data_IF_479027992882
#
_entry.id   IF_479027992882
#
_cell.length_a   1.000
_cell.length_b   1.000
_cell.length_c   1.000
_cell.angle_alpha   90.00
_cell.angle_beta   90.00
_cell.angle_gamma   90.00
#
_symmetry.space_group_name_H-M   'P 1'
#
loop_
_entity.id
_entity.type
_entity.pdbx_description
1 polymer ?
#
# COMPACT_ATOMS: atom_id res chain seq x y z
N UNK A 1 -26.59 -5.47 7.80
CA UNK A 1 -25.12 -5.82 7.64
C UNK A 1 -24.98 -3.95 7.85
N UNK A 2 -23.98 -4.12 9.01
CA UNK A 2 -23.59 -2.03 9.56
C UNK A 2 -22.87 -1.91 8.55
N UNK A 3 -22.38 -0.36 8.44
CA UNK A 3 -22.00 0.27 7.41
C UNK A 3 -20.46 -0.54 7.20
N UNK A 4 -19.66 -0.53 8.58
CA UNK A 4 -18.40 -1.18 8.35
C UNK A 4 -18.33 -2.66 7.79
N UNK A 5 -19.38 -2.57 8.11
CA UNK A 5 -18.99 -4.41 7.22
C UNK A 5 -19.36 -4.52 6.00
N UNK A 6 -20.20 -3.11 5.55
CA UNK A 6 -20.73 -3.07 3.87
C UNK A 6 -19.39 -2.75 3.27
N UNK A 7 -18.95 -1.81 3.73
CA UNK A 7 -17.62 -1.54 3.35
C UNK A 7 -16.88 -2.43 3.00
N UNK A 8 -16.20 -3.15 4.04
CA UNK A 8 -15.52 -4.55 4.15
C UNK A 8 -16.37 -5.18 3.31
N UNK A 9 -17.12 -5.50 3.10
CA UNK A 9 -17.68 -6.62 1.52
C UNK A 9 -17.42 -6.22 0.57
N UNK A 10 -17.79 -4.59 0.43
CA UNK A 10 -17.28 -3.89 -1.11
C UNK A 10 -16.27 -3.96 -1.33
N UNK A 11 -15.13 -4.07 -0.48
CA UNK A 11 -13.34 -4.00 -0.84
C UNK A 11 -12.82 -5.53 -1.00
N UNK A 12 -13.45 -6.45 -0.24
CA UNK A 12 -12.79 -8.09 -0.52
C UNK A 12 -14.19 -8.73 -0.83
N UNK A 13 -15.13 -8.75 -1.14
CA UNK A 13 -16.15 -9.70 -1.86
C UNK A 13 -16.41 -10.55 -0.97
N UNK A 14 -16.11 -10.71 0.42
CA UNK A 14 -16.48 -11.29 1.56
C UNK A 14 -17.20 -10.43 2.93
N UNK A 15 -18.09 -11.25 3.54
CA UNK A 15 -18.94 -10.60 4.42
C UNK A 15 -17.63 -10.51 5.81
N UNK A 16 -17.40 -9.52 6.27
CA UNK A 16 -16.63 -9.33 7.65
C UNK A 16 -16.77 -10.23 8.93
N UNK A 17 -18.18 -10.81 9.06
CA UNK A 17 -18.03 -11.75 9.80
C UNK A 17 -17.58 -12.97 9.95
N UNK A 18 -17.28 -13.51 8.56
CA UNK A 18 -16.65 -14.65 7.92
C UNK A 18 -15.13 -14.50 8.35
N UNK A 19 -14.43 -13.06 8.52
CA UNK A 19 -13.26 -13.27 8.10
C UNK A 19 -12.51 -13.58 10.13
N UNK A 20 -10.70 -13.65 9.61
CA UNK A 20 -10.34 -14.52 10.92
C UNK A 20 -10.07 -13.13 11.39
N UNK A 21 -10.37 -13.32 13.21
CA UNK A 21 -10.17 -12.16 13.99
C UNK A 21 -9.38 -12.34 15.01
N UNK A 22 -8.91 -11.37 15.70
CA UNK A 22 -7.45 -11.09 16.80
C UNK A 22 -8.06 -10.02 17.40
N UNK A 23 -7.38 -9.42 18.71
CA UNK A 23 -7.05 -8.44 19.49
C UNK A 23 -6.46 -7.39 19.89
N UNK A 24 -5.13 -8.46 18.81
CA UNK A 24 -4.40 -7.33 18.48
C UNK A 24 -3.70 -5.90 18.03
N UNK A 25 -3.88 -5.18 18.93
CA UNK A 25 -3.85 -3.53 17.84
C UNK A 25 -2.32 -3.06 17.32
N UNK A 26 -1.56 -3.70 17.66
CA UNK A 26 -0.51 -4.26 16.68
C UNK A 26 -0.02 -4.46 15.36
N UNK A 27 -1.11 -5.49 15.23
CA UNK A 27 -1.17 -6.21 14.15
C UNK A 27 -2.27 -5.39 12.85
N UNK A 28 -3.18 -4.29 13.61
CA UNK A 28 -4.27 -3.71 12.59
C UNK A 28 -3.68 -3.21 11.28
N UNK A 29 -4.68 -3.62 10.20
CA UNK A 29 -4.35 -2.96 8.98
C UNK A 29 -5.27 -2.01 8.39
N UNK A 30 -4.83 -1.30 6.93
CA UNK A 30 -5.57 -0.93 6.48
C UNK A 30 -6.66 -2.07 5.69
N UNK A 31 -8.08 -1.54 5.89
CA UNK A 31 -8.87 -2.97 5.46
C UNK A 31 -9.71 -3.54 6.22
N UNK A 32 -8.95 -3.63 7.74
CA UNK A 32 -9.80 -3.92 9.01
C UNK A 32 -10.91 -3.83 8.91
N UNK A 33 -11.77 -3.88 9.83
CA UNK A 33 -13.15 -4.01 10.68
C UNK A 33 -12.83 -3.87 12.35
N UNK A 34 -12.74 -3.06 12.91
CA UNK A 34 -12.65 -2.80 14.55
C UNK A 34 -14.34 -2.83 14.37
N UNK A 35 -14.37 -3.73 16.14
CA UNK A 35 -15.63 -3.46 17.04
C UNK A 35 -14.58 -3.01 18.72
N UNK A 36 -15.50 -2.18 18.91
CA UNK A 36 -15.14 -1.53 20.50
C UNK A 36 -15.83 -0.83 21.17
N UNK A 37 -15.26 0.03 22.00
CA UNK A 37 -16.60 0.58 23.15
C UNK A 37 -17.23 -0.44 23.56
N UNK A 38 -16.78 -1.17 24.19
CA UNK A 38 -17.79 -2.51 24.85
C UNK A 38 -18.74 -3.08 24.21
N UNK A 39 -18.49 -3.45 22.63
CA UNK A 39 -19.24 -4.17 21.34
C UNK A 39 -20.40 -2.68 21.03
N UNK A 40 -20.30 -1.73 21.07
CA UNK A 40 -21.09 -0.72 20.73
C UNK A 40 -20.90 -0.40 19.38
N UNK A 41 -19.48 0.16 19.20
CA UNK A 41 -19.23 0.94 18.07
C UNK A 41 -18.06 -0.49 17.12
N UNK A 42 -18.54 -0.06 15.43
CA UNK A 42 -17.67 -0.50 14.61
C UNK A 42 -17.23 0.16 13.75
N UNK A 43 -16.00 0.21 13.06
CA UNK A 43 -15.32 1.28 12.14
C UNK A 43 -14.58 0.49 11.39
N UNK A 44 -14.28 0.67 9.67
CA UNK A 44 -13.40 0.44 8.96
C UNK A 44 -12.24 1.21 8.61
N UNK A 45 -11.19 0.39 8.82
CA UNK A 45 -10.01 1.28 8.84
C UNK A 45 -9.66 1.59 7.77
N UNK A 46 -9.32 3.11 7.29
CA UNK A 46 -8.50 3.33 5.92
C UNK A 46 -7.25 3.43 6.19
N UNK A 47 -6.55 3.75 7.33
CA UNK A 47 -5.10 4.11 7.17
C UNK A 47 -4.83 3.50 8.58
N UNK A 48 -3.44 3.15 8.88
CA UNK A 48 -2.83 2.65 10.33
C UNK A 48 -1.11 3.48 9.78
N UNK A 49 -1.37 4.03 11.33
CA UNK A 49 0.44 4.84 11.32
C UNK A 49 1.13 3.65 12.96
N UNK A 50 1.81 3.95 13.49
CA UNK A 50 2.92 3.03 15.08
C UNK A 50 1.57 3.86 15.86
N UNK A 51 1.35 5.01 15.87
CA UNK A 51 0.42 5.21 17.23
C UNK A 51 -0.80 5.68 16.72
N UNK A 52 -2.19 6.09 15.12
CA UNK A 52 -2.58 6.00 14.95
C UNK A 52 -3.45 5.44 14.01
N UNK A 53 -5.06 5.12 13.97
CA UNK A 53 -5.41 4.34 13.45
C UNK A 53 -6.93 5.57 12.24
N UNK A 54 -6.81 5.57 11.41
CA UNK A 54 -7.66 6.15 10.00
C UNK A 54 -8.85 5.67 10.31
N UNK A 55 -10.04 6.42 10.43
CA UNK A 55 -11.42 5.11 9.46
C UNK A 55 -12.34 5.97 9.12
N UNK A 56 -13.29 5.28 8.70
CA UNK A 56 -14.86 5.49 8.12
C UNK A 56 -15.69 4.30 9.06
N UNK A 57 -16.52 5.28 9.77
CA UNK A 57 -17.45 5.17 11.00
C UNK A 57 -18.99 5.68 10.04
N UNK A 58 -20.23 4.83 11.17
CA UNK A 58 -21.23 5.57 10.87
C UNK A 58 -22.36 5.59 12.28
N UNK A 59 -23.19 6.74 12.36
CA UNK A 59 -23.51 6.67 13.84
C UNK A 59 -22.83 6.81 14.89
N UNK A 60 -22.10 7.48 15.19
CA UNK A 60 -20.98 7.87 16.64
C UNK A 60 -22.05 8.72 17.15
N UNK A 61 -22.77 9.70 16.86
CA UNK A 61 -24.23 10.13 17.67
C UNK A 61 -25.10 9.98 17.76
N UNK A 62 -25.50 8.93 17.16
CA UNK A 62 -27.00 8.46 17.00
C UNK A 62 -27.95 9.15 15.68
N UNK A 63 -27.20 10.09 15.13
CA UNK A 63 -27.38 10.63 13.85
C UNK A 63 -27.18 9.86 12.77
N UNK A 64 -27.12 8.79 12.49
CA UNK A 64 -26.77 7.79 11.08
C UNK A 64 -26.36 9.00 10.25
N UNK A 65 -24.87 9.65 10.83
CA UNK A 65 -24.00 10.29 9.97
C UNK A 65 -22.96 9.56 9.67
N UNK A 66 -22.18 9.21 8.01
CA UNK A 66 -21.20 8.90 7.63
C UNK A 66 -20.16 9.80 7.89
N UNK A 67 -19.32 9.21 8.82
CA UNK A 67 -17.95 10.17 8.79
C UNK A 67 -16.49 9.58 7.94
N UNK A 68 -15.96 10.25 7.57
CA UNK A 68 -14.99 9.87 6.72
C UNK A 68 -13.18 10.42 6.99
N UNK A 69 -12.36 9.60 7.31
CA UNK A 69 -10.77 10.52 7.61
C UNK A 69 -10.80 10.42 9.29
N UNK A 70 -11.67 9.97 10.07
CA UNK A 70 -11.28 9.96 11.70
C UNK A 70 -10.37 9.52 11.50
N UNK A 71 -9.35 10.56 12.35
CA UNK A 71 -8.54 9.97 13.17
C UNK A 71 -7.80 9.87 14.32
N UNK A 72 -7.87 8.83 15.35
CA UNK A 72 -7.88 8.58 16.46
C UNK A 72 -6.24 8.03 17.41
N UNK A 73 -5.76 8.20 18.40
CA UNK A 73 -4.73 7.38 18.90
C UNK A 73 -5.15 6.14 18.98
N UNK A 74 -4.53 5.36 18.98
CA UNK A 74 -4.42 3.58 19.12
C UNK A 74 -5.00 3.09 20.77
N UNK A 75 -4.17 4.03 21.60
CA UNK A 75 -4.57 4.20 22.98
C UNK A 75 -6.05 4.55 23.00
N UNK A 76 -6.76 5.51 22.25
CA UNK A 76 -8.14 5.92 22.42
C UNK A 76 -9.23 4.54 22.21
N UNK A 77 -8.55 3.47 21.61
CA UNK A 77 -9.54 2.30 21.45
C UNK A 77 -9.52 1.14 22.74
N UNK A 78 -10.34 1.50 23.61
CA UNK A 78 -11.17 1.62 24.67
C UNK A 78 -12.29 -0.06 24.40
N UNK A 79 -12.42 -0.72 24.99
CA UNK A 79 -13.37 -1.97 25.57
C UNK A 79 -13.36 -2.79 24.22
N UNK A 80 -12.13 -2.71 23.59
CA UNK A 80 -11.93 -3.79 22.55
C UNK A 80 -12.44 -4.92 22.20
N UNK A 81 -13.54 -5.26 20.85
CA UNK A 81 -14.09 -6.95 21.23
C UNK A 81 -13.67 -7.57 20.30
N UNK A 82 -13.35 -7.15 18.72
CA UNK A 82 -12.31 -7.93 18.29
C UNK A 82 -12.10 -6.67 16.75
N UNK A 83 -10.58 -7.57 16.35
CA UNK A 83 -10.47 -7.09 14.87
C UNK A 83 -10.33 -7.86 14.13
N UNK A 84 -11.12 -7.77 12.61
CA UNK A 84 -11.62 -8.37 11.51
C UNK A 84 -10.63 -8.47 10.85
N UNK A 85 -9.72 -9.16 10.06
CA UNK A 85 -9.10 -9.37 8.94
C UNK A 85 -9.35 -10.15 7.99
N UNK A 86 -9.37 -9.31 6.77
CA UNK A 86 -10.19 -10.40 5.35
C UNK A 86 -9.20 -11.56 5.35
N UNK A 87 -10.01 -13.08 5.01
CA UNK A 87 -8.99 -13.86 4.98
C UNK A 87 -8.11 -13.71 3.24
N UNK A 88 -8.71 -12.74 2.82
CA UNK A 88 -8.12 -12.84 1.19
C UNK A 88 -7.71 -11.60 1.25
N UNK A 89 -7.11 -11.13 2.09
CA UNK A 89 -6.46 -9.90 2.18
C UNK A 89 -5.41 -9.64 0.93
N UNK A 90 -4.19 -10.64 1.32
CA UNK A 90 -3.14 -10.13 0.46
C UNK A 90 -3.36 -10.56 -0.96
N UNK A 91 -4.21 -11.09 -1.13
CA UNK A 91 -4.61 -11.33 -2.67
C UNK A 91 -5.53 -9.83 -3.10
N UNK A 92 -5.97 -9.53 -2.36
CA UNK A 92 -6.65 -7.88 -3.27
C UNK A 92 -6.24 -6.48 -2.61
N UNK A 93 -5.40 -7.04 -1.39
CA UNK A 93 -4.34 -5.24 -1.28
C UNK A 93 -2.93 -5.99 -0.84
N UNK A 94 -2.83 -6.51 -1.95
CA UNK A 94 -1.13 -7.36 -2.24
C UNK A 94 -0.10 -5.78 -2.81
N UNK A 95 1.12 -5.39 -1.65
CA UNK A 95 1.89 -4.51 -1.60
C UNK A 95 2.86 -5.29 -2.99
N UNK A 96 3.24 -4.71 -3.87
CA UNK A 96 4.06 -5.20 -5.16
C UNK A 96 5.24 -5.96 -4.36
N UNK A 97 6.00 -6.51 -4.81
CA UNK A 97 7.03 -7.87 -4.12
C UNK A 97 8.56 -6.42 -4.53
N UNK A 98 9.49 -6.37 -3.12
CA UNK A 98 10.97 -5.43 -4.02
C UNK A 98 11.01 -6.26 -5.29
N UNK A 99 11.44 -4.81 -6.05
CA UNK A 99 11.88 -5.22 -7.22
C UNK A 99 13.78 -5.22 -7.40
N UNK A 100 13.90 -6.48 -7.92
CA UNK A 100 15.42 -6.68 -7.81
C UNK A 100 16.04 -6.19 -9.07
N UNK A 101 16.68 -4.73 -9.16
CA UNK A 101 17.28 -4.49 -10.59
C UNK A 101 18.51 -5.49 -10.94
N UNK A 102 18.55 -6.00 -11.80
CA UNK A 102 19.07 -7.61 -12.43
C UNK A 102 20.22 -7.23 -13.35
N UNK A 103 20.55 -5.79 -14.45
CA UNK A 103 21.35 -5.59 -15.30
C UNK A 103 21.03 -4.10 -15.30
N UNK A 104 22.10 -3.17 -15.09
CA UNK A 104 22.67 -2.19 -15.35
C UNK A 104 24.15 -2.01 -16.29
N UNK A 105 23.63 -2.08 -17.41
CA UNK A 105 25.01 -2.07 -18.46
C UNK A 105 24.80 -0.38 -19.00
N UNK A 106 26.06 -0.05 -19.85
CA UNK A 106 26.79 0.54 -20.71
C UNK A 106 26.19 -0.05 -21.73
N UNK A 107 25.01 0.70 -22.84
CA UNK A 107 25.06 -0.24 -23.69
C UNK A 107 24.98 0.78 -25.17
N UNK A 108 25.38 2.02 -25.12
CA UNK A 108 26.10 2.62 -26.09
C UNK A 108 26.58 3.58 -25.59
N UNK A 109 27.32 4.87 -26.32
CA UNK A 109 27.91 5.93 -25.62
C UNK A 109 26.82 6.88 -24.97
N UNK A 110 26.83 7.72 -23.78
CA UNK A 110 25.80 8.22 -23.36
C UNK A 110 24.39 7.73 -23.01
N UNK A 111 24.39 6.13 -22.95
CA UNK A 111 23.09 5.29 -22.64
C UNK A 111 23.18 3.97 -21.59
N UNK A 112 22.53 3.90 -20.44
CA UNK A 112 22.56 3.07 -19.82
C UNK A 112 21.23 2.29 -20.03
N UNK A 113 21.52 0.63 -20.10
CA UNK A 113 20.70 -0.19 -20.12
C UNK A 113 20.22 -0.82 -19.14
N UNK A 114 19.09 -0.73 -18.23
CA UNK A 114 18.48 -1.50 -17.16
C UNK A 114 17.31 -2.20 -17.51
N UNK A 115 17.57 -3.66 -16.95
CA UNK A 115 16.87 -4.86 -16.69
C UNK A 115 15.99 -5.23 -15.24
N UNK A 116 15.18 -5.78 -15.33
CA UNK A 116 14.73 -5.86 -13.36
C UNK A 116 13.62 -7.24 -13.85
N UNK A 117 13.72 -7.72 -12.53
CA UNK A 117 12.59 -8.89 -12.60
C UNK A 117 11.41 -8.44 -12.42
N UNK A 118 10.21 -9.13 -13.52
CA UNK A 118 8.88 -8.84 -13.27
C UNK A 118 8.48 -9.50 -11.93
N UNK A 119 7.41 -8.51 -11.49
CA UNK A 119 6.44 -8.96 -10.04
C UNK A 119 4.99 -9.10 -10.77
N UNK A 120 4.35 -9.80 -10.04
CA UNK A 120 3.38 -10.17 -9.74
C UNK A 120 2.24 -9.06 -9.36
N UNK A 121 0.99 -8.89 -9.62
CA UNK A 121 0.07 -7.96 -8.75
C UNK A 121 0.96 -6.45 -8.93
N UNK A 122 1.47 -6.41 -10.15
CA UNK A 122 1.83 -5.05 -10.53
C UNK A 122 0.99 -4.16 -11.52
N UNK A 123 0.95 -3.37 -11.10
CA UNK A 123 0.37 -2.12 -12.12
C UNK A 123 1.16 -1.54 -13.30
N UNK A 124 2.96 -1.00 -12.64
CA UNK A 124 3.80 -0.96 -13.14
C UNK A 124 4.97 -0.68 -12.04
N UNK A 125 5.71 0.21 -12.83
CA UNK A 125 7.47 0.28 -12.02
C UNK A 125 8.04 2.21 -12.40
N UNK A 126 8.36 2.63 -11.01
CA UNK A 126 8.93 3.60 -11.17
C UNK A 126 10.64 3.40 -10.77
N UNK A 127 11.43 4.04 -11.84
CA UNK A 127 12.57 4.34 -12.05
C UNK A 127 13.16 5.15 -11.58
N UNK A 128 14.29 5.45 -10.52
CA UNK A 128 15.18 6.05 -9.76
C UNK A 128 16.22 6.44 -10.31
N UNK A 129 17.07 7.55 -10.67
CA UNK A 129 18.14 7.52 -10.34
C UNK A 129 18.98 8.56 -9.53
N UNK A 130 20.39 8.13 -8.95
CA UNK A 130 21.05 9.29 -8.29
C UNK A 130 22.41 9.30 -8.96
N UNK A 131 23.57 10.62 -8.57
CA UNK A 131 25.00 10.26 -8.60
C UNK A 131 25.43 9.86 -7.37
N UNK A 132 24.59 9.70 -6.24
CA UNK A 132 25.07 9.19 -4.66
C UNK A 132 24.66 7.85 -4.35
N UNK A 133 25.62 7.17 -3.92
CA UNK A 133 25.03 5.79 -4.08
C UNK A 133 24.06 5.03 -2.74
N UNK A 134 23.93 6.58 -1.90
CA UNK A 134 22.74 5.87 -0.94
C UNK A 134 21.86 7.20 -0.92
N UNK A 135 21.87 7.85 -1.65
CA UNK A 135 21.31 9.26 -1.53
C UNK A 135 20.76 10.45 -2.73
N UNK A 136 19.72 10.92 -2.53
CA UNK A 136 19.65 12.14 -3.56
C UNK A 136 18.60 11.58 -4.86
N UNK A 137 18.02 9.86 -4.70
CA UNK A 137 17.39 9.74 -5.62
C UNK A 137 16.40 10.32 -6.33
N UNK A 138 16.06 10.61 -7.76
CA UNK A 138 15.04 11.30 -8.06
C UNK A 138 14.23 10.81 -9.44
N UNK A 139 13.05 10.31 -9.55
CA UNK A 139 12.35 9.65 -10.45
C UNK A 139 12.39 10.04 -11.89
N UNK A 140 12.75 9.34 -12.39
CA UNK A 140 13.05 9.69 -14.22
C UNK A 140 12.56 8.50 -15.00
N UNK A 141 11.44 7.85 -14.71
CA UNK A 141 10.32 7.45 -15.35
C UNK A 141 9.22 6.72 -14.32
N UNK A 142 7.97 6.59 -14.61
CA UNK A 142 6.82 5.96 -14.76
C UNK A 142 6.87 4.87 -15.42
N UNK A 143 6.82 3.71 -15.71
CA UNK A 143 6.05 2.93 -16.58
C UNK A 143 5.13 2.25 -16.39
N UNK A 144 3.93 2.62 -16.74
CA UNK A 144 2.65 2.22 -16.23
C UNK A 144 2.29 0.25 -17.06
N UNK A 145 3.48 -0.54 -17.07
CA UNK A 145 2.96 -1.70 -17.75
C UNK A 145 3.37 -2.84 -16.60
N UNK A 146 3.08 -3.68 -15.84
CA UNK A 146 3.48 -4.90 -15.37
C UNK A 146 4.80 -5.41 -15.98
N UNK A 147 4.00 -6.26 -17.90
CA UNK A 147 5.00 -6.62 -18.52
C UNK A 147 6.57 -5.96 -19.04
N UNK A 148 6.73 -4.60 -18.64
CA UNK A 148 8.16 -3.91 -19.26
C UNK A 148 8.40 -3.68 -18.03
N UNK A 149 9.69 -4.41 -18.16
CA UNK A 149 10.93 -4.61 -17.46
C UNK A 149 12.32 -4.31 -17.67
N UNK A 150 12.31 -3.31 -18.70
CA UNK A 150 13.70 -3.01 -18.68
C UNK A 150 13.43 -1.20 -19.72
N UNK A 151 14.23 -0.92 -19.43
CA UNK A 151 14.19 0.92 -20.03
C UNK A 151 15.77 1.30 -20.34
N UNK A 152 15.95 1.99 -21.22
CA UNK A 152 17.23 3.07 -21.31
C UNK A 152 17.38 4.31 -21.22
N UNK A 153 17.95 4.61 -20.05
CA UNK A 153 18.24 6.03 -19.82
C UNK A 153 19.27 6.41 -20.61
N UNK A 154 19.02 7.61 -21.32
CA UNK A 154 19.70 8.50 -22.36
C UNK A 154 20.53 9.48 -21.86
N UNK A 155 21.26 10.34 -22.66
CA UNK A 155 21.78 11.25 -22.61
C UNK A 155 23.10 11.50 -21.24
N UNK A 156 23.90 9.86 -20.80
CA UNK A 156 24.27 10.48 -19.44
C UNK A 156 25.64 10.88 -19.57
N UNK A 157 26.34 11.54 -18.79
CA UNK A 157 27.65 12.08 -19.12
C UNK A 157 28.72 10.81 -18.75
N UNK A 158 30.21 10.85 -19.79
CA UNK A 158 30.78 10.10 -19.90
C UNK A 158 31.60 10.22 -18.74
N UNK A 159 32.08 9.21 -17.67
CA UNK A 159 33.28 8.96 -16.70
C UNK A 159 32.07 9.27 -15.48
N UNK A 160 30.49 9.73 -15.35
CA UNK A 160 30.47 9.77 -14.32
C UNK A 160 29.39 8.47 -13.81
N UNK A 161 29.30 8.33 -12.23
CA UNK A 161 28.77 7.23 -12.17
C UNK A 161 27.09 7.07 -11.82
N UNK A 162 26.42 6.26 -12.34
CA UNK A 162 25.15 6.98 -11.96
C UNK A 162 24.35 5.33 -10.65
N UNK A 163 24.05 5.95 -10.19
CA UNK A 163 23.01 4.75 -9.45
C UNK A 163 21.46 4.49 -9.69
N UNK A 164 20.57 3.60 -9.49
CA UNK A 164 19.62 3.38 -10.00
C UNK A 164 18.67 2.35 -8.82
N UNK A 165 17.66 2.83 -8.72
CA UNK A 165 16.55 2.03 -7.78
C UNK A 165 15.09 1.61 -8.69
N UNK A 166 15.02 0.67 -8.67
CA UNK A 166 13.46 0.35 -8.93
C UNK A 166 12.43 0.22 -8.33
N UNK A 167 11.17 0.52 -8.23
CA UNK A 167 10.17 0.27 -7.22
C UNK A 167 8.83 0.00 -8.20
N UNK A 168 8.30 -1.33 -7.51
CA UNK A 168 7.31 -1.62 -8.32
C UNK A 168 5.59 -0.61 -7.53
N UNK A 169 4.81 -0.44 -8.45
CA UNK A 169 3.66 -0.28 -7.40
C UNK A 169 2.23 -0.84 -8.48
N UNK A 170 1.80 -0.71 -7.57
CA UNK A 170 0.03 -1.56 -7.91
C UNK A 170 -0.89 -0.20 -7.77
N UNK A 171 -1.81 0.12 -8.42
CA UNK A 171 -3.37 0.98 -8.57
C UNK A 171 -4.20 -0.36 -7.89
N UNK A 172 -4.88 0.75 -6.93
CA UNK A 172 -6.17 -0.36 -6.34
C UNK A 172 -6.75 1.28 -5.47
N UNK A 173 -8.12 1.10 -6.22
CA UNK A 173 -9.34 1.95 -5.49
C UNK A 173 -8.66 3.28 -5.73
N UNK A 174 -8.15 3.83 -6.95
CA UNK A 174 -7.85 5.39 -6.90
C UNK A 174 -6.02 5.44 -6.16
N UNK A 175 -5.70 4.96 -5.61
CA UNK A 175 -4.69 5.22 -4.69
C UNK A 175 -3.52 3.97 -4.61
N UNK A 176 -1.87 4.30 -4.87
CA UNK A 176 -0.99 3.72 -5.75
C UNK A 176 -0.18 3.27 -4.16
N UNK A 177 -0.07 1.99 -4.29
CA UNK A 177 0.55 0.99 -3.53
C UNK A 177 1.64 0.63 -3.83
N UNK A 178 2.81 0.69 -3.21
CA UNK A 178 4.56 0.83 -3.36
C UNK A 178 4.82 -0.76 -2.97
N UNK A 179 5.93 -1.00 -3.46
CA UNK A 179 6.59 -1.83 -2.95
C UNK A 179 7.88 -1.75 -1.93
N UNK A 180 8.71 -2.09 -1.29
CA UNK A 180 9.62 -2.00 -0.52
C UNK A 180 11.05 -1.97 -1.78
#
# INVERSE_FOLDING_TARGET
MGFSEKLGYDVFGSAPRTWSSHTNLSKVKAGDVIRYRYNTHSVFVTKVTADTITFADCNWDGHCKIRWNVTIPKSSITGLTYIRHANNYDSVVKIPQTVKLTTAKNKATKKVWLKWNRRDKTSGYEVYRSTKKNSGYKKIKTINSAKNCSMTDKNRMIGKKYYYKIRAYRNVNGQRLYGS
#
